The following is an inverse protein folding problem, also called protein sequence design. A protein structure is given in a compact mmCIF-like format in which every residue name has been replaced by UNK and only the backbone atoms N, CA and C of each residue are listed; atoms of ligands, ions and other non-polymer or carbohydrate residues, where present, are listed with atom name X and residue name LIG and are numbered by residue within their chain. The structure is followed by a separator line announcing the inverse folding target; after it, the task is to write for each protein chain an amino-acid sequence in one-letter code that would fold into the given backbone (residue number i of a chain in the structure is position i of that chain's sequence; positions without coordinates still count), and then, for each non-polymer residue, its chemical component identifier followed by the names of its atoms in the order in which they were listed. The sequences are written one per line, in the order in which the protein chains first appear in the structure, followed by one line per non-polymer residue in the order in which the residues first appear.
data_IF_304121985114
#
_entry.id   IF_304121985114
#
_cell.length_a   1.000
_cell.length_b   1.000
_cell.length_c   1.000
_cell.angle_alpha   90.00
_cell.angle_beta   90.00
_cell.angle_gamma   90.00
#
_symmetry.space_group_name_H-M   'P 1'
#
loop_
_entity.id
_entity.type
_entity.pdbx_description
1 polymer ?
#
# COMPACT_ATOMS: atom_id res chain seq x y z
N UNK A 1 11.43 13.91 12.74
CA UNK A 1 11.39 15.00 13.40
C UNK A 1 10.56 16.24 12.60
N UNK A 2 10.24 16.12 11.74
CA UNK A 2 9.74 17.02 10.87
C UNK A 2 8.33 17.46 11.32
N UNK A 3 7.04 15.99 11.42
CA UNK A 3 6.10 15.67 11.67
C UNK A 3 5.96 16.48 13.44
N UNK A 4 6.26 16.24 13.92
CA UNK A 4 6.08 16.92 15.85
C UNK A 4 6.33 18.32 15.61
N UNK A 5 7.41 18.64 14.53
CA UNK A 5 7.02 20.66 14.48
C UNK A 5 6.11 21.09 13.94
N UNK A 6 5.18 20.48 12.65
CA UNK A 6 4.42 20.73 11.93
C UNK A 6 2.87 20.54 12.69
N UNK A 7 2.65 19.96 13.99
CA UNK A 7 1.67 20.05 14.90
C UNK A 7 1.96 20.71 16.35
N UNK A 8 2.81 21.00 15.95
CA UNK A 8 2.74 22.01 17.52
C UNK A 8 2.95 23.50 17.14
N UNK A 9 3.21 23.82 15.49
CA UNK A 9 2.61 25.42 14.80
C UNK A 9 1.39 25.23 14.53
N UNK A 10 0.53 24.02 14.34
CA UNK A 10 -0.84 24.39 13.76
C UNK A 10 -1.74 24.42 15.06
N UNK A 11 -1.17 23.99 16.28
CA UNK A 11 -2.02 23.80 17.76
C UNK A 11 -1.47 25.41 18.13
N UNK A 12 -0.67 26.13 17.61
CA UNK A 12 -0.71 27.52 18.34
C UNK A 12 -1.68 28.90 17.15
N UNK A 13 -1.94 28.05 15.59
CA UNK A 13 -2.61 29.00 14.86
C UNK A 13 -3.85 28.63 14.08
N UNK A 14 -3.91 27.64 14.43
CA UNK A 14 -5.42 26.96 13.64
C UNK A 14 -6.33 27.14 14.87
N UNK A 15 -7.68 27.70 14.55
CA UNK A 15 -8.50 27.73 15.42
C UNK A 15 -8.70 26.51 15.50
N UNK A 16 -9.21 25.81 17.17
CA UNK A 16 -9.47 24.87 17.50
C UNK A 16 -9.73 23.78 16.68
N UNK A 17 -8.90 22.72 16.23
CA UNK A 17 -9.23 21.46 15.40
C UNK A 17 -10.80 21.02 15.82
N UNK A 18 -10.97 20.59 14.49
CA UNK A 18 -12.59 20.33 14.72
C UNK A 18 -12.23 19.36 15.79
N UNK A 19 -13.40 18.85 16.87
CA UNK A 19 -12.99 17.66 17.72
C UNK A 19 -13.48 16.73 16.97
N UNK A 20 -12.79 15.10 16.48
CA UNK A 20 -13.14 14.53 16.06
C UNK A 20 -13.84 13.39 16.59
N UNK A 21 -14.96 13.46 16.90
CA UNK A 21 -15.81 12.23 17.19
C UNK A 21 -16.22 11.32 16.21
N UNK A 22 -16.07 10.11 16.84
CA UNK A 22 -16.82 9.43 16.26
C UNK A 22 -18.43 9.25 16.58
N UNK A 23 -19.30 8.90 15.50
CA UNK A 23 -20.75 8.41 15.14
C UNK A 23 -20.64 7.52 15.00
N UNK A 24 -21.63 6.65 15.83
CA UNK A 24 -21.84 5.42 15.70
C UNK A 24 -22.98 5.63 13.85
N UNK A 25 -22.34 3.93 13.65
CA UNK A 25 -22.80 4.17 12.30
C UNK A 25 -22.58 4.55 11.10
N UNK A 26 -21.66 5.71 11.05
CA UNK A 26 -21.14 6.83 10.10
C UNK A 26 -19.73 6.25 9.52
N UNK A 27 -18.52 5.54 10.36
CA UNK A 27 -17.80 4.67 10.01
C UNK A 27 -18.07 3.86 8.78
N UNK A 28 -17.18 4.38 7.68
CA UNK A 28 -17.00 2.89 7.05
C UNK A 28 -15.90 2.85 6.58
N UNK A 29 -15.01 1.28 7.02
CA UNK A 29 -14.39 1.02 6.95
C UNK A 29 -13.76 0.17 5.58
N UNK A 30 -12.76 0.81 4.94
CA UNK A 30 -12.27 0.15 3.46
C UNK A 30 -11.42 -0.72 3.81
N UNK A 31 -10.96 -2.07 3.17
CA UNK A 31 -9.61 -2.61 3.14
C UNK A 31 -9.44 -2.01 1.93
N UNK A 32 -7.91 -1.85 2.02
CA UNK A 32 -7.37 -1.52 0.20
C UNK A 32 -5.98 -2.59 0.60
N UNK A 33 -6.05 -3.77 0.05
CA UNK A 33 -5.17 -4.35 0.07
C UNK A 33 -4.05 -3.78 -1.05
N UNK A 34 -2.73 -3.61 -0.60
CA UNK A 34 -1.30 -3.22 -1.62
C UNK A 34 -0.29 -3.75 -1.04
N UNK A 35 0.58 -3.91 -2.14
CA UNK A 35 1.43 -4.97 -1.94
C UNK A 35 2.80 -3.98 -2.38
N UNK A 36 3.99 -4.18 -1.78
CA UNK A 36 5.12 -3.06 -1.71
C UNK A 36 6.08 -3.22 -3.31
N UNK A 37 6.43 -2.32 -4.19
CA UNK A 37 6.69 -2.50 -5.44
C UNK A 37 7.81 -3.77 -5.44
N UNK A 38 7.77 -4.54 -6.53
CA UNK A 38 7.79 -6.38 -6.20
C UNK A 38 7.41 -7.09 -5.88
N UNK A 39 6.58 -6.83 -5.25
CA UNK A 39 5.61 -7.88 -4.89
C UNK A 39 3.77 -7.93 -5.12
N UNK A 40 3.24 -8.77 -4.69
CA UNK A 40 1.85 -8.82 -5.97
C UNK A 40 1.44 -10.18 -5.11
N UNK A 41 0.01 -10.25 -5.20
CA UNK A 41 -0.82 -11.56 -4.51
C UNK A 41 -1.20 -12.18 -6.49
N UNK A 42 -1.11 -13.80 -6.42
CA UNK A 42 -1.05 -14.72 -6.88
C UNK A 42 -1.91 -16.06 -6.86
N UNK A 43 -3.46 -15.76 -6.52
CA UNK A 43 -3.51 -17.23 -5.97
C UNK A 43 -3.70 -18.32 -7.01
N UNK A 44 -3.23 -18.08 -8.12
CA UNK A 44 -3.11 -19.40 -8.75
C UNK A 44 -1.36 -20.08 -8.86
N UNK A 45 -0.86 -18.74 -8.56
CA UNK A 45 0.49 -19.49 -8.20
C UNK A 45 1.33 -19.48 -6.76
N UNK A 46 0.28 -19.03 -5.88
CA UNK A 46 0.10 -19.20 -4.36
C UNK A 46 -0.88 -19.54 -3.78
N UNK A 47 -1.75 -20.75 -3.91
CA UNK A 47 -2.83 -21.22 -3.88
C UNK A 47 -2.98 -21.52 -2.09
N UNK A 48 -1.88 -21.92 -1.48
CA UNK A 48 -1.62 -21.80 -0.11
C UNK A 48 -2.10 -20.32 0.47
N UNK A 49 -1.76 -19.66 0.00
CA UNK A 49 -1.95 -18.16 0.74
C UNK A 49 -2.24 -16.99 -0.54
N UNK A 50 -3.35 -17.20 -1.27
CA UNK A 50 -4.02 -16.32 -2.19
C UNK A 50 -4.13 -14.50 -1.94
N UNK A 51 -3.84 -14.42 -0.49
CA UNK A 51 -4.17 -13.16 0.04
C UNK A 51 -2.35 -12.56 0.17
N UNK A 52 -1.35 -13.36 0.29
CA UNK A 52 -0.05 -12.55 0.49
C UNK A 52 0.66 -11.92 -0.83
N UNK A 53 1.20 -10.88 -0.35
CA UNK A 53 1.76 -9.98 -1.01
C UNK A 53 3.26 -11.10 -1.14
N UNK A 54 3.60 -11.68 -2.16
CA UNK A 54 4.44 -12.75 -2.62
C UNK A 54 5.49 -11.55 -3.79
N UNK A 55 6.79 -12.12 -3.25
CA UNK A 55 7.84 -11.21 -4.45
C UNK A 55 7.35 -11.79 -6.07
N UNK A 56 7.27 -10.73 -7.12
CA UNK A 56 7.31 -11.04 -7.95
C UNK A 56 8.30 -12.01 -8.75
N UNK A 57 7.72 -12.88 -9.60
CA UNK A 57 8.74 -13.65 -10.18
C UNK A 57 9.08 -12.91 -11.70
N UNK A 58 10.72 -13.73 -11.89
CA UNK A 58 11.01 -13.43 -13.38
C UNK A 58 9.68 -13.31 -14.36
N UNK A 59 9.91 -11.94 -15.32
CA UNK A 59 8.73 -12.27 -16.63
C UNK A 59 7.97 -11.53 -16.23
N UNK A 60 7.63 -10.81 -14.80
CA UNK A 60 6.85 -10.05 -13.84
C UNK A 60 7.56 -8.71 -13.06
N UNK A 61 6.78 -7.75 -12.70
CA UNK A 61 7.23 -6.66 -11.91
C UNK A 61 5.95 -5.98 -11.56
N UNK A 62 6.85 -5.45 -10.19
CA UNK A 62 5.24 -4.15 -9.85
C UNK A 62 5.87 -2.85 -9.69
N UNK A 63 5.54 -2.06 -10.59
CA UNK A 63 6.01 -0.65 -10.15
C UNK A 63 5.83 -0.05 -8.91
N UNK A 64 4.50 -0.36 -8.22
CA UNK A 64 3.90 1.17 -7.28
C UNK A 64 2.88 -0.33 -6.25
N UNK A 65 2.35 0.55 -5.64
CA UNK A 65 2.11 -0.55 -4.37
C UNK A 65 0.00 -1.13 -5.02
N UNK A 66 0.32 -1.64 -5.89
CA UNK A 66 -0.02 -2.41 -6.65
C UNK A 66 -0.43 -3.81 -5.83
N UNK A 67 -1.60 -4.25 -6.40
CA UNK A 67 -2.20 -5.76 -5.75
C UNK A 67 -1.23 -7.07 -6.36
N UNK A 68 -1.06 -6.98 -7.97
CA UNK A 68 -0.62 -7.76 -8.76
C UNK A 68 0.66 -7.89 -9.26
N UNK A 69 1.33 -8.56 -9.42
CA UNK A 69 2.53 -8.30 -10.49
C UNK A 69 2.27 -8.52 -11.79
N UNK A 70 2.62 -7.43 -12.80
CA UNK A 70 2.25 -7.23 -14.48
C UNK A 70 3.29 -8.20 -15.12
N UNK A 71 2.88 -8.75 -16.29
CA UNK A 71 4.30 -9.27 -17.37
C UNK A 71 5.03 -8.58 -17.94
N UNK A 72 6.31 -9.16 -17.85
CA UNK A 72 7.46 -8.56 -18.56
C UNK A 72 8.30 -9.38 -19.03
N UNK A 73 8.87 -9.44 -19.87
CA UNK A 73 9.60 -10.36 -20.18
C UNK A 73 10.78 -10.12 -20.20
N UNK A 74 11.60 -8.73 -20.21
CA UNK A 74 12.70 -7.98 -20.21
C UNK A 74 13.00 -8.40 -18.67
N UNK A 75 12.31 -8.43 -17.40
CA UNK A 75 12.32 -8.78 -16.12
C UNK A 75 13.09 -9.87 -16.16
N UNK A 76 14.16 -10.31 -15.58
CA UNK A 76 15.05 -11.59 -15.35
C UNK A 76 15.21 -11.92 -14.14
N UNK A 77 14.48 -10.87 -12.93
CA UNK A 77 15.06 -10.92 -11.56
C UNK A 77 13.41 -10.83 -10.71
N UNK A 78 13.44 -11.49 -9.58
CA UNK A 78 12.57 -11.46 -8.54
C UNK A 78 12.86 -10.23 -7.74
N UNK A 79 11.12 -9.95 -7.91
CA UNK A 79 11.08 -8.39 -7.31
C UNK A 79 11.15 -7.10 -7.89
N UNK A 80 11.05 -7.33 -9.22
CA UNK A 80 11.30 -6.23 -9.79
C UNK A 80 10.05 -5.08 -9.94
N UNK A 81 10.86 -3.59 -10.00
CA UNK A 81 10.07 -2.95 -9.63
C UNK A 81 9.80 -1.99 -11.20
N UNK A 82 10.41 -2.89 -12.13
CA UNK A 82 10.23 -2.08 -13.48
C UNK A 82 10.69 -3.20 -14.36
N UNK A 83 9.84 -2.91 -15.69
CA UNK A 83 10.13 -3.72 -16.75
C UNK A 83 11.61 -2.37 -17.48
#
# INVERSE_FOLDING_TARGET
IFFKQEVEVRKKTAEPLPEIYYIEGTLQMVWIDRCYPGYGMNALRHPGCPECCVICSPGSYNPSNGIHCLHCDKSLKYGATKC
#
